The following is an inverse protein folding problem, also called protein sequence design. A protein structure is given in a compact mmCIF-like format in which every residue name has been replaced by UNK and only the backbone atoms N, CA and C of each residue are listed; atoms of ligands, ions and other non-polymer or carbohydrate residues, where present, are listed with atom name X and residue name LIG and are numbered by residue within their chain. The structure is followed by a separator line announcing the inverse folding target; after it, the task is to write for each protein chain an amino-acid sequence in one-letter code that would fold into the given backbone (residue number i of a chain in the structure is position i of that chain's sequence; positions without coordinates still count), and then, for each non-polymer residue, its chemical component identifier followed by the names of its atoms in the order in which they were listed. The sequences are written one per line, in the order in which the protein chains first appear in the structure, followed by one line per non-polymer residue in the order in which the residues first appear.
data_IF_437149380550
#
_entry.id   IF_437149380550
#
_cell.length_a   1.000
_cell.length_b   1.000
_cell.length_c   1.000
_cell.angle_alpha   90.00
_cell.angle_beta   90.00
_cell.angle_gamma   90.00
#
_symmetry.space_group_name_H-M   'P 1'
#
loop_
_entity.id
_entity.type
_entity.pdbx_description
1 polymer ?
#
# COMPACT_ATOMS: atom_id res chain seq x y z
N UNK A 1 -22.42 -43.33 -13.56
CA UNK A 1 -22.25 -42.11 -14.95
C UNK A 1 -20.68 -41.62 -14.13
N UNK A 2 -19.70 -41.42 -16.00
CA UNK A 2 -18.82 -41.30 -15.49
C UNK A 2 -18.44 -39.78 -16.27
N UNK A 3 -17.84 -38.72 -15.33
CA UNK A 3 -18.09 -37.34 -16.13
C UNK A 3 -16.57 -36.90 -16.71
N UNK A 4 -16.29 -36.73 -18.10
CA UNK A 4 -14.84 -36.89 -18.38
C UNK A 4 -14.66 -35.41 -18.58
N UNK A 5 -13.08 -35.33 -17.65
CA UNK A 5 -12.51 -33.97 -17.73
C UNK A 5 -12.01 -33.68 -19.08
N UNK A 6 -12.16 -32.26 -19.59
CA UNK A 6 -11.59 -32.18 -21.00
C UNK A 6 -10.11 -32.00 -20.65
N UNK A 7 -9.13 -32.41 -21.32
CA UNK A 7 -7.64 -32.31 -21.03
C UNK A 7 -7.50 -31.48 -22.65
N UNK A 8 -7.10 -30.20 -22.23
CA UNK A 8 -6.52 -29.07 -23.25
C UNK A 8 -5.26 -29.61 -23.77
N UNK A 9 -5.18 -29.71 -24.75
CA UNK A 9 -3.76 -29.96 -25.40
C UNK A 9 -2.38 -29.31 -25.09
N UNK A 10 -1.67 -29.82 -24.86
CA UNK A 10 -0.27 -29.19 -24.45
C UNK A 10 0.46 -28.51 -25.53
N UNK A 11 -0.18 -28.77 -26.89
CA UNK A 11 0.94 -28.48 -28.15
C UNK A 11 0.24 -27.34 -28.82
N UNK A 12 -0.95 -26.53 -28.36
CA UNK A 12 -0.89 -25.25 -28.25
C UNK A 12 -0.01 -24.22 -27.55
N UNK A 13 0.28 -24.41 -26.04
CA UNK A 13 0.95 -23.68 -25.09
C UNK A 13 2.27 -23.37 -26.27
N UNK A 14 2.88 -24.60 -26.54
CA UNK A 14 4.22 -24.52 -27.04
C UNK A 14 4.49 -23.58 -28.26
N UNK A 15 3.64 -23.35 -28.94
CA UNK A 15 3.85 -22.86 -30.47
C UNK A 15 3.26 -21.40 -30.06
N UNK A 16 2.43 -21.10 -28.95
CA UNK A 16 2.47 -19.40 -28.66
C UNK A 16 3.88 -18.83 -28.00
N UNK A 17 4.57 -19.79 -27.40
CA UNK A 17 5.76 -19.59 -26.94
C UNK A 17 6.72 -19.37 -28.15
N UNK A 18 6.70 -20.16 -28.95
CA UNK A 18 7.67 -20.23 -30.05
C UNK A 18 7.72 -19.02 -30.72
N UNK A 19 6.21 -18.30 -30.94
CA UNK A 19 5.93 -17.31 -31.77
C UNK A 19 6.39 -15.69 -31.02
N UNK A 20 6.47 -16.46 -29.69
CA UNK A 20 6.75 -14.65 -28.59
C UNK A 20 7.88 -14.79 -29.01
N UNK A 21 9.05 -15.51 -29.27
CA UNK A 21 10.53 -15.74 -28.97
C UNK A 21 10.72 -15.46 -30.40
N UNK A 22 10.43 -16.14 -31.49
CA UNK A 22 10.23 -15.67 -32.69
C UNK A 22 10.18 -13.57 -33.01
N UNK A 23 9.09 -13.68 -32.73
CA UNK A 23 8.97 -11.55 -32.53
C UNK A 23 9.88 -10.80 -31.64
N UNK A 24 10.26 -11.42 -30.35
CA UNK A 24 11.54 -10.58 -29.51
C UNK A 24 12.84 -10.79 -30.32
N UNK A 25 12.87 -12.09 -30.97
CA UNK A 25 14.36 -11.66 -32.08
C UNK A 25 14.53 -11.35 -33.29
N UNK A 26 12.95 -10.89 -33.98
CA UNK A 26 13.00 -10.22 -35.07
C UNK A 26 13.23 -8.21 -34.29
N UNK A 27 12.43 -8.45 -32.95
CA UNK A 27 12.79 -7.10 -32.75
C UNK A 27 14.24 -6.80 -31.99
N UNK A 28 14.70 -7.28 -31.78
CA UNK A 28 16.31 -7.14 -31.77
C UNK A 28 17.33 -6.63 -32.94
N UNK A 29 16.91 -7.60 -33.84
CA UNK A 29 17.28 -7.72 -35.22
C UNK A 29 16.98 -6.30 -35.88
N UNK A 30 15.74 -6.12 -35.76
CA UNK A 30 15.04 -4.39 -36.43
C UNK A 30 15.89 -3.62 -35.39
N UNK A 31 16.53 -3.48 -34.28
CA UNK A 31 17.32 -2.19 -33.19
C UNK A 31 18.53 -2.22 -33.31
N UNK A 32 19.24 -3.96 -33.86
CA UNK A 32 20.31 -3.62 -34.32
C UNK A 32 20.87 -3.24 -35.43
N UNK A 33 19.49 -3.02 -37.00
CA UNK A 33 19.70 -2.64 -37.79
C UNK A 33 19.34 -1.00 -37.98
N UNK A 34 18.85 -0.39 -36.76
CA UNK A 34 19.06 0.83 -36.45
C UNK A 34 19.94 1.40 -35.81
N UNK A 35 21.07 0.61 -35.54
CA UNK A 35 21.97 1.14 -34.83
C UNK A 35 23.48 1.21 -36.28
N UNK A 36 23.32 0.45 -36.96
CA UNK A 36 24.22 0.60 -38.14
C UNK A 36 23.68 1.93 -38.94
N UNK A 37 22.26 2.11 -39.05
CA UNK A 37 21.99 2.96 -40.34
C UNK A 37 22.25 4.88 -39.29
N UNK A 38 22.57 4.69 -37.74
CA UNK A 38 22.88 6.03 -37.17
C UNK A 38 24.58 6.14 -37.71
N UNK A 39 25.42 4.84 -38.05
CA UNK A 39 26.25 5.83 -38.24
C UNK A 39 27.10 5.90 -39.56
N UNK A 40 26.02 5.50 -40.69
CA UNK A 40 25.93 5.92 -42.08
C UNK A 40 25.88 7.42 -42.36
N UNK A 41 25.27 8.58 -41.08
CA UNK A 41 25.28 9.47 -41.52
C UNK A 41 26.36 10.66 -41.01
N UNK A 42 27.48 9.80 -40.74
CA UNK A 42 28.54 10.79 -40.29
C UNK A 42 29.15 11.63 -41.72
N UNK A 43 29.61 10.85 -42.87
CA UNK A 43 29.98 11.80 -44.30
C UNK A 43 29.36 12.76 -44.78
N UNK A 44 27.94 12.53 -44.51
CA UNK A 44 27.03 13.58 -44.83
C UNK A 44 26.79 15.13 -44.19
N UNK A 45 27.15 15.47 -42.56
CA UNK A 45 27.53 16.55 -42.06
C UNK A 45 29.03 17.55 -42.64
N UNK A 46 29.90 17.11 -43.54
CA UNK A 46 30.93 17.95 -43.43
C UNK A 46 30.99 18.41 -44.92
N UNK A 47 30.40 18.03 -45.62
CA UNK A 47 29.17 18.62 -46.90
C UNK A 47 28.64 19.90 -46.75
N UNK A 48 27.95 19.95 -45.79
CA UNK A 48 27.01 20.90 -45.56
C UNK A 48 27.23 22.23 -45.37
N UNK A 49 28.69 22.28 -44.77
CA UNK A 49 29.55 22.97 -43.91
C UNK A 49 30.61 24.15 -45.23
N UNK A 50 30.64 23.34 -46.56
CA UNK A 50 30.93 24.06 -47.59
C UNK A 50 29.93 24.68 -48.22
N UNK A 51 28.74 25.24 -48.48
CA UNK A 51 28.14 25.72 -49.50
C UNK A 51 28.01 27.08 -48.72
N UNK A 52 28.97 28.06 -48.67
CA UNK A 52 28.23 29.34 -48.60
C UNK A 52 27.92 30.10 -49.52
N UNK A 53 26.95 30.43 -50.08
CA UNK A 53 26.69 31.62 -50.96
C UNK A 53 24.87 31.04 -51.41
N UNK A 54 24.01 31.22 -51.29
CA UNK A 54 22.92 31.85 -51.79
C UNK A 54 21.52 32.02 -50.75
N UNK A 55 21.13 33.04 -50.54
CA UNK A 55 20.66 33.48 -49.04
C UNK A 55 19.09 33.09 -49.54
N UNK A 56 18.47 32.95 -50.36
CA UNK A 56 16.89 32.56 -50.71
C UNK A 56 16.75 31.47 -50.61
N UNK A 57 17.23 30.21 -50.81
CA UNK A 57 17.30 27.91 -50.57
C UNK A 57 17.42 28.09 -49.66
N UNK A 58 18.01 28.90 -48.44
CA UNK A 58 17.76 28.46 -47.09
C UNK A 58 16.92 28.29 -45.91
N UNK A 59 15.65 29.20 -46.70
CA UNK A 59 14.51 29.81 -45.82
C UNK A 59 13.29 28.01 -46.75
N UNK A 60 13.08 27.82 -47.66
CA UNK A 60 12.43 27.03 -48.15
C UNK A 60 13.24 25.25 -47.53
N UNK A 61 14.41 25.19 -47.52
CA UNK A 61 14.65 24.32 -47.09
C UNK A 61 14.80 23.84 -45.58
N UNK A 62 15.01 25.03 -44.66
CA UNK A 62 14.39 25.30 -43.54
C UNK A 62 13.19 24.87 -42.74
N UNK A 63 12.66 25.67 -43.66
CA UNK A 63 11.06 25.44 -43.22
C UNK A 63 10.60 23.57 -43.65
N UNK A 64 11.43 22.65 -44.82
CA UNK A 64 10.85 21.47 -45.21
C UNK A 64 10.92 20.55 -43.88
N UNK A 65 12.77 20.90 -43.43
CA UNK A 65 13.53 20.16 -42.53
C UNK A 65 12.65 20.45 -41.27
N UNK A 66 12.48 21.66 -40.87
CA UNK A 66 11.10 22.04 -39.59
C UNK A 66 9.73 21.20 -39.91
N UNK A 67 9.64 21.12 -40.93
CA UNK A 67 8.55 20.41 -41.63
C UNK A 67 8.19 18.81 -40.48
N UNK A 68 9.73 18.49 -41.77
CA UNK A 68 9.61 16.65 -41.98
C UNK A 68 10.32 16.69 -40.10
N UNK A 69 10.88 17.53 -39.43
CA UNK A 69 11.10 17.44 -37.69
C UNK A 69 9.80 17.02 -37.07
N UNK A 70 9.14 17.82 -37.46
CA UNK A 70 7.41 17.88 -36.57
C UNK A 70 7.09 16.99 -36.73
N UNK A 71 6.92 16.24 -38.58
CA UNK A 71 6.18 15.19 -38.64
C UNK A 71 6.42 14.08 -37.88
N UNK A 72 8.22 14.04 -37.83
CA UNK A 72 8.77 13.01 -37.39
C UNK A 72 8.66 13.02 -35.95
N UNK A 73 8.59 14.10 -35.12
CA UNK A 73 8.20 14.57 -33.75
C UNK A 73 7.02 14.21 -33.25
N UNK A 74 6.02 14.45 -34.10
CA UNK A 74 4.42 14.30 -33.58
C UNK A 74 4.70 12.45 -34.18
N UNK A 75 4.98 11.74 -35.29
CA UNK A 75 4.95 10.56 -35.27
C UNK A 75 5.85 9.58 -34.10
N UNK A 76 6.76 10.23 -33.34
CA UNK A 76 7.33 9.89 -32.26
C UNK A 76 6.67 10.24 -30.88
N UNK A 77 5.77 11.05 -31.00
CA UNK A 77 5.02 11.60 -29.82
C UNK A 77 3.34 10.56 -30.46
N UNK A 78 3.34 9.89 -31.37
CA UNK A 78 1.58 9.35 -31.66
C UNK A 78 2.82 7.78 -31.39
N UNK A 79 3.51 7.39 -31.65
CA UNK A 79 4.66 6.28 -31.14
C UNK A 79 4.62 6.21 -29.63
N UNK A 80 5.24 7.19 -28.81
CA UNK A 80 5.07 7.63 -27.99
C UNK A 80 3.62 7.54 -26.72
N UNK A 81 2.73 7.91 -27.83
CA UNK A 81 1.11 7.69 -27.17
C UNK A 81 0.65 6.31 -27.48
N UNK A 82 1.46 5.46 -28.45
CA UNK A 82 0.51 4.50 -28.60
C UNK A 82 1.50 3.64 -27.57
N UNK A 83 3.17 3.54 -27.43
CA UNK A 83 4.20 2.69 -26.36
C UNK A 83 3.34 2.65 -24.94
N UNK A 84 3.23 4.41 -24.64
CA UNK A 84 2.23 4.54 -23.41
C UNK A 84 1.35 4.64 -23.56
N UNK A 85 0.45 3.90 -24.89
CA UNK A 85 -0.98 3.54 -24.75
C UNK A 85 -1.36 1.87 -24.26
N UNK A 86 -0.22 1.35 -24.46
CA UNK A 86 0.14 0.34 -23.88
C UNK A 86 0.91 -0.02 -22.61
N UNK A 87 1.52 0.77 -22.24
CA UNK A 87 1.99 1.04 -20.97
C UNK A 87 1.12 2.05 -19.64
N UNK A 88 0.33 2.81 -20.25
CA UNK A 88 -0.68 3.01 -19.74
C UNK A 88 -1.78 2.64 -19.91
N UNK A 89 -2.19 1.41 -19.73
CA UNK A 89 -3.36 0.47 -19.18
C UNK A 89 -2.95 1.40 -17.99
N UNK A 90 -3.89 2.06 -17.41
CA UNK A 90 -3.83 2.87 -15.91
C UNK A 90 -3.45 2.12 -14.96
N UNK A 91 -2.20 2.82 -14.30
CA UNK A 91 -1.43 2.22 -13.60
C UNK A 91 -2.76 2.05 -12.41
N UNK A 92 -3.31 1.31 -12.07
CA UNK A 92 -4.70 1.69 -10.84
C UNK A 92 -4.05 1.68 -10.19
N UNK A 93 -4.03 2.32 -9.02
CA UNK A 93 -3.69 2.32 -7.49
C UNK A 93 -4.33 1.40 -6.75
N UNK A 94 -4.26 0.79 -6.04
CA UNK A 94 -4.35 -0.14 -4.83
C UNK A 94 -4.46 0.88 -3.55
N UNK A 95 -5.12 0.99 -2.24
CA UNK A 95 -4.91 1.41 -1.17
C UNK A 95 -4.94 0.10 -0.22
N UNK A 96 -4.34 0.14 0.41
CA UNK A 96 -3.52 -0.37 1.76
C UNK A 96 -3.48 -0.37 2.80
N UNK A 97 -3.95 -1.16 4.68
CA UNK A 97 -3.82 -0.96 5.78
C UNK A 97 -3.56 -1.70 6.01
N UNK A 98 -2.64 -2.55 6.84
CA UNK A 98 -2.28 -3.51 7.57
C UNK A 98 -2.73 -3.07 8.82
N UNK A 99 -3.59 -3.45 9.38
CA UNK A 99 -4.34 -3.17 11.01
C UNK A 99 -3.23 -4.39 11.87
N UNK A 100 -2.09 -3.72 12.63
CA UNK A 100 -1.05 -4.75 13.58
C UNK A 100 -0.88 -4.00 14.71
N UNK A 101 -0.68 -4.49 15.60
CA UNK A 101 -0.72 -4.74 17.36
C UNK A 101 -0.26 -5.84 18.22
N UNK A 102 -0.24 -5.36 19.54
CA UNK A 102 0.00 -7.02 20.08
C UNK A 102 -1.79 -7.70 20.72
N UNK A 103 -1.53 -8.74 21.20
CA UNK A 103 -3.27 -9.36 20.99
C UNK A 103 -4.04 -8.51 22.38
N UNK A 104 -5.01 -8.71 21.65
CA UNK A 104 -6.34 -8.13 22.67
C UNK A 104 -6.29 -6.75 22.57
N UNK A 105 -5.40 -5.64 21.79
CA UNK A 105 -5.45 -4.31 21.26
C UNK A 105 -6.68 -4.03 20.26
N UNK A 106 -7.07 -5.02 20.04
CA UNK A 106 -8.85 -4.60 19.36
C UNK A 106 -8.63 -4.47 18.13
N UNK A 107 -7.43 -5.33 17.40
CA UNK A 107 -7.66 -5.26 15.67
C UNK A 107 -8.73 -4.91 14.90
N UNK A 108 -9.74 -6.40 14.80
CA UNK A 108 -10.51 -6.78 14.13
C UNK A 108 -11.82 -6.31 14.99
N UNK A 109 -11.96 -5.44 15.91
CA UNK A 109 -13.03 -4.47 17.18
C UNK A 109 -12.80 -3.39 15.63
N UNK A 110 -11.61 -3.05 15.68
CA UNK A 110 -11.38 -1.43 15.28
C UNK A 110 -11.42 -1.81 13.04
N UNK A 111 -11.19 -2.92 12.87
CA UNK A 111 -11.73 -3.21 11.19
C UNK A 111 -13.40 -3.39 11.37
N UNK A 112 -14.20 -3.56 12.43
CA UNK A 112 -15.59 -3.92 11.70
C UNK A 112 -16.33 -2.62 11.95
N UNK A 113 -15.75 -1.67 13.27
CA UNK A 113 -16.34 -0.37 13.56
C UNK A 113 -15.82 0.69 12.36
N UNK A 114 -14.38 0.59 11.51
CA UNK A 114 -14.22 1.15 10.41
C UNK A 114 -15.20 0.78 9.26
N UNK A 115 -15.12 -0.24 9.28
CA UNK A 115 -15.89 -0.86 7.87
C UNK A 115 -17.25 -0.48 8.06
N UNK A 116 -17.99 -0.40 9.15
CA UNK A 116 -19.71 0.42 9.30
C UNK A 116 -19.56 1.58 9.00
N UNK A 117 -18.52 2.55 9.57
CA UNK A 117 -18.53 3.59 9.60
C UNK A 117 -18.43 4.18 8.26
N UNK A 118 -17.62 3.52 7.00
CA UNK A 118 -16.89 3.64 6.09
C UNK A 118 -18.45 3.10 5.09
N UNK A 119 -19.51 2.17 5.42
CA UNK A 119 -20.32 1.39 4.45
C UNK A 119 -21.61 3.20 4.88
N UNK A 120 -21.22 3.47 6.16
CA UNK A 120 -22.31 4.41 5.84
C UNK A 120 -22.21 6.02 5.34
N UNK A 121 -21.40 5.79 5.38
CA UNK A 121 -20.70 7.43 4.59
C UNK A 121 -20.94 6.97 3.05
N UNK A 122 -21.00 5.50 2.36
CA UNK A 122 -20.88 5.36 1.09
C UNK A 122 -19.67 5.43 0.28
N UNK A 123 -18.65 5.05 1.17
CA UNK A 123 -16.89 4.38 0.80
C UNK A 123 -17.20 2.43 0.58
N UNK A 124 -16.94 2.41 -0.51
CA UNK A 124 -16.09 1.16 -0.63
C UNK A 124 -15.03 0.84 0.15
N UNK A 125 -14.88 -0.22 0.93
CA UNK A 125 -13.51 -1.18 1.61
C UNK A 125 -13.69 -2.40 1.73
N UNK A 126 -13.01 -2.59 1.99
CA UNK A 126 -13.13 -4.66 1.92
C UNK A 126 -11.84 -5.25 2.87
N UNK A 127 -12.46 -5.82 3.65
CA UNK A 127 -11.54 -6.43 4.64
C UNK A 127 -11.05 -7.53 4.99
N UNK A 128 -9.72 -7.66 4.43
CA UNK A 128 -9.30 -9.42 4.29
C UNK A 128 -8.64 -9.88 6.31
N UNK A 129 -8.93 -10.75 6.25
CA UNK A 129 -8.41 -11.95 7.34
C UNK A 129 -6.93 -12.44 6.80
N UNK A 130 -6.22 -11.63 7.62
CA UNK A 130 -5.38 -12.41 7.80
C UNK A 130 -4.94 -13.52 8.89
N UNK A 131 -5.39 -13.55 9.93
CA UNK A 131 -5.85 -14.54 11.23
C UNK A 131 -6.00 -15.03 11.28
N UNK A 132 -5.41 -16.76 11.10
CA UNK A 132 -5.77 -17.94 10.86
C UNK A 132 -6.22 -18.87 12.04
N UNK A 133 -6.48 -18.05 13.32
CA UNK A 133 -7.20 -17.95 14.65
C UNK A 133 -8.45 -17.24 14.52
N UNK A 134 -8.44 -16.60 13.58
CA UNK A 134 -10.24 -16.32 14.17
C UNK A 134 -11.41 -16.75 13.98
N UNK A 135 -11.77 -16.65 15.27
CA UNK A 135 -13.53 -17.15 15.09
C UNK A 135 -14.56 -16.76 14.59
N UNK A 136 -14.94 -15.47 14.81
CA UNK A 136 -15.89 -14.58 14.48
C UNK A 136 -15.15 -13.65 13.41
N UNK A 137 -16.33 -13.35 12.54
CA UNK A 137 -16.44 -11.73 12.31
C UNK A 137 -17.66 -11.38 12.36
N UNK A 138 -17.93 -9.75 12.63
CA UNK A 138 -18.68 -8.98 12.39
C UNK A 138 -18.80 -8.23 11.28
N UNK A 139 -17.99 -8.43 9.85
CA UNK A 139 -17.98 -7.38 9.10
C UNK A 139 -18.12 -8.44 7.49
N UNK A 140 -18.49 -8.26 6.82
CA UNK A 140 -17.69 -9.35 5.48
C UNK A 140 -16.35 -9.28 5.37
N UNK A 141 -15.69 -10.25 4.97
CA UNK A 141 -14.37 -10.50 4.82
C UNK A 141 -14.48 -10.77 3.30
N UNK A 142 -13.92 -10.18 2.72
CA UNK A 142 -13.77 -10.20 1.33
C UNK A 142 -12.03 -11.32 0.81
N UNK A 143 -11.36 -11.34 1.93
CA UNK A 143 -10.42 -12.71 1.55
C UNK A 143 -10.16 -13.33 2.84
N UNK A 144 -10.46 -14.35 3.35
CA UNK A 144 -10.23 -15.42 3.98
C UNK A 144 -8.70 -16.07 4.25
N UNK A 145 -7.42 -16.22 5.00
CA UNK A 145 -6.39 -16.69 5.09
C UNK A 145 -6.68 -18.37 5.59
N UNK A 146 -7.76 -18.71 6.57
CA UNK A 146 -8.31 -19.38 6.38
C UNK A 146 -8.64 -20.67 5.82
N UNK A 147 -8.74 -20.61 4.47
CA UNK A 147 -8.98 -20.92 3.27
C UNK A 147 -7.88 -21.54 2.40
N UNK A 148 -6.85 -20.63 3.27
CA UNK A 148 -5.58 -21.33 2.37
C UNK A 148 -4.94 -22.37 3.58
N UNK A 149 -4.81 -21.80 4.55
CA UNK A 149 -4.62 -22.16 5.81
C UNK A 149 -5.15 -22.35 7.47
N UNK A 150 -5.90 -22.99 8.17
CA UNK A 150 -6.37 -23.26 8.90
C UNK A 150 -5.07 -23.16 10.17
N UNK A 151 -5.26 -22.97 11.48
CA UNK A 151 -4.25 -23.08 12.10
C UNK A 151 -4.46 -24.23 13.16
N UNK A 152 -6.34 -24.54 13.52
CA UNK A 152 -6.12 -25.71 13.93
C UNK A 152 -5.82 -27.03 13.25
N UNK A 153 -6.24 -27.19 11.62
CA UNK A 153 -5.56 -28.38 11.04
C UNK A 153 -4.31 -27.97 11.31
N UNK A 154 -3.37 -27.42 11.37
CA UNK A 154 -1.92 -27.24 11.16
C UNK A 154 -1.30 -27.89 12.98
N UNK A 155 -2.02 -27.57 13.92
CA UNK A 155 -1.48 -27.82 14.93
C UNK A 155 -2.12 -29.05 15.54
N UNK A 156 -2.83 -29.91 14.43
CA UNK A 156 -3.40 -31.24 14.60
C UNK A 156 -2.35 -32.19 13.71
N UNK A 157 -2.26 -31.79 12.50
CA UNK A 157 -1.30 -32.77 11.79
C UNK A 157 0.28 -32.13 12.29
N UNK A 158 1.11 -31.17 12.09
CA UNK A 158 2.08 -30.97 12.82
C UNK A 158 2.27 -31.18 14.01
N UNK A 159 1.44 -31.27 15.03
CA UNK A 159 1.41 -31.60 16.44
C UNK A 159 2.49 -30.02 17.25
N UNK A 160 1.94 -29.18 16.39
CA UNK A 160 2.77 -27.83 16.53
C UNK A 160 1.54 -26.51 18.06
N UNK A 161 2.41 -26.88 19.08
CA UNK A 161 1.63 -25.35 19.74
C UNK A 161 0.78 -24.62 19.21
N UNK A 162 -0.19 -23.35 19.67
CA UNK A 162 -0.47 -22.30 19.46
C UNK A 162 0.49 -21.48 18.58
N UNK A 163 1.24 -21.06 19.35
CA UNK A 163 2.19 -20.01 18.18
C UNK A 163 3.21 -20.58 17.11
N UNK A 164 3.77 -21.81 17.50
CA UNK A 164 4.61 -22.22 16.57
C UNK A 164 3.57 -22.89 15.10
N UNK A 165 2.34 -23.42 15.21
CA UNK A 165 1.36 -23.54 14.31
C UNK A 165 0.83 -21.90 13.41
N UNK A 166 0.72 -21.11 14.10
CA UNK A 166 0.52 -19.50 13.89
C UNK A 166 1.69 -19.36 12.70
N UNK A 167 2.80 -19.01 13.34
CA UNK A 167 4.12 -19.43 12.43
C UNK A 167 4.57 -19.84 10.98
N UNK A 168 4.13 -20.91 11.13
CA UNK A 168 3.66 -22.47 9.93
C UNK A 168 2.52 -21.46 8.75
N UNK A 169 1.95 -21.04 9.92
CA UNK A 169 0.58 -20.37 8.90
C UNK A 169 1.30 -19.36 7.70
N UNK A 170 1.50 -18.55 8.67
CA UNK A 170 2.18 -17.18 8.07
C UNK A 170 3.42 -17.61 7.20
N UNK A 171 4.58 -18.41 7.23
CA UNK A 171 4.96 -19.10 6.38
C UNK A 171 4.64 -19.61 5.35
N UNK A 172 3.91 -20.22 5.71
CA UNK A 172 2.82 -21.17 4.15
C UNK A 172 2.20 -19.67 3.91
N UNK A 173 1.57 -18.70 4.16
CA UNK A 173 1.35 -17.33 3.06
C UNK A 173 2.36 -16.87 2.75
N UNK A 174 3.44 -16.48 2.75
CA UNK A 174 4.81 -16.17 2.48
C UNK A 174 4.95 -16.71 1.23
N UNK A 175 4.57 -18.33 0.91
CA UNK A 175 4.99 -19.23 0.15
C UNK A 175 4.02 -19.00 -0.73
N UNK A 176 2.86 -18.54 -0.70
CA UNK A 176 2.00 -19.23 -1.36
C UNK A 176 1.57 -17.07 -2.24
N UNK A 177 2.30 -16.38 -1.97
CA UNK A 177 2.25 -15.05 -2.38
C UNK A 177 2.08 -14.75 -3.63
N UNK A 178 2.75 -15.54 -4.71
CA UNK A 178 2.81 -14.92 -5.99
C UNK A 178 1.30 -16.36 -6.66
N UNK A 179 0.74 -17.09 -5.86
CA UNK A 179 -0.31 -18.05 -6.63
C UNK A 179 -1.67 -17.69 -5.53
N UNK A 180 -2.00 -17.58 -4.50
CA UNK A 180 -3.05 -17.21 -3.44
C UNK A 180 -3.20 -15.83 -3.86
N UNK A 181 -2.94 -15.23 -3.39
CA UNK A 181 -2.51 -13.78 -2.73
C UNK A 181 -2.69 -13.07 -4.20
N UNK A 182 -1.80 -13.50 -5.27
CA UNK A 182 -2.02 -12.77 -6.74
C UNK A 182 -3.47 -12.90 -7.17
N UNK A 183 -3.87 -14.02 -7.04
CA UNK A 183 -5.64 -14.38 -7.64
C UNK A 183 -6.18 -14.00 -6.84
N UNK A 184 -6.46 -13.40 -5.60
CA UNK A 184 -7.25 -12.50 -4.97
C UNK A 184 -6.98 -11.29 -4.84
N UNK A 185 -5.96 -10.82 -5.05
CA UNK A 185 -6.23 -9.48 -5.56
C UNK A 185 -6.51 -8.94 -6.91
N UNK A 186 -6.63 -9.98 -7.82
CA UNK A 186 -7.42 -9.46 -9.03
C UNK A 186 -8.72 -9.12 -8.92
N UNK A 187 -9.43 -9.68 -7.74
CA UNK A 187 -10.64 -9.30 -8.00
C UNK A 187 -10.95 -7.67 -7.21
N UNK A 188 -9.92 -7.46 -6.94
CA UNK A 188 -10.04 -5.65 -5.97
C UNK A 188 -8.84 -4.88 -6.47
N UNK A 189 -9.33 -4.18 -7.58
CA UNK A 189 -8.61 -3.65 -8.84
C UNK A 189 -9.28 -2.45 -8.75
N UNK A 190 -8.70 -0.82 -9.16
CA UNK A 190 -9.05 0.21 -9.93
C UNK A 190 -9.81 0.74 -8.08
N UNK A 191 -8.97 1.73 -7.64
CA UNK A 191 -9.68 2.61 -6.54
C UNK A 191 -9.82 1.72 -5.30
N UNK A 192 -9.76 0.74 -5.26
CA UNK A 192 -9.99 -0.32 -3.94
C UNK A 192 -9.13 -0.33 -2.65
N UNK A 193 -10.30 0.06 -1.77
CA UNK A 193 -9.35 0.55 -0.47
C UNK A 193 -9.53 -0.87 0.69
N UNK A 194 -8.86 -1.33 0.54
CA UNK A 194 -7.77 -2.97 1.27
C UNK A 194 -7.55 -2.79 3.06
N UNK A 195 -8.23 -3.51 3.75
CA UNK A 195 -8.09 -3.52 5.20
C UNK A 195 -7.52 -4.87 5.64
N UNK A 196 -6.70 -5.46 5.98
CA UNK A 196 -5.60 -6.44 6.55
C UNK A 196 -6.05 -6.56 8.04
N UNK A 197 -6.72 -6.79 8.73
CA UNK A 197 -6.49 -7.48 9.99
C UNK A 197 -5.47 -8.34 10.22
N UNK A 198 -4.38 -8.22 10.59
CA UNK A 198 -3.57 -9.34 10.57
C UNK A 198 -3.16 -9.62 12.17
N UNK A 199 -2.92 -11.28 12.53
CA UNK A 199 -2.81 -11.82 13.66
C UNK A 199 -2.05 -10.90 14.64
N UNK A 200 -2.55 -11.03 16.42
CA UNK A 200 -2.36 -10.09 17.40
C UNK A 200 -0.85 -10.48 17.80
N UNK A 201 -0.02 -11.70 17.58
CA UNK A 201 1.06 -11.96 17.85
C UNK A 201 2.40 -11.18 17.25
N UNK A 202 3.18 -10.89 18.68
CA UNK A 202 4.35 -9.85 18.45
C UNK A 202 5.20 -10.47 17.83
N UNK A 203 5.45 -11.12 17.66
CA UNK A 203 6.94 -12.20 16.40
C UNK A 203 6.59 -12.38 15.21
N UNK A 204 5.68 -11.55 14.72
CA UNK A 204 5.29 -11.85 13.54
C UNK A 204 5.54 -10.25 12.44
N UNK A 205 5.82 -9.32 13.38
CA UNK A 205 6.34 -7.99 12.95
C UNK A 205 7.43 -7.32 14.34
N UNK A 206 7.77 -8.06 14.69
CA UNK A 206 9.25 -7.55 15.51
C UNK A 206 10.39 -8.73 15.01
N UNK A 207 10.07 -10.01 14.61
CA UNK A 207 11.26 -11.28 14.58
C UNK A 207 11.02 -11.21 12.96
N UNK A 208 10.03 -11.99 12.26
CA UNK A 208 10.08 -12.34 10.85
C UNK A 208 9.63 -11.39 9.91
N UNK A 209 10.38 -12.01 8.71
CA UNK A 209 10.19 -11.62 7.66
C UNK A 209 8.93 -10.79 7.05
N UNK A 210 8.00 -12.05 7.35
CA UNK A 210 6.95 -12.49 6.08
C UNK A 210 6.17 -11.61 6.49
N UNK A 211 5.71 -10.41 7.08
CA UNK A 211 4.78 -9.56 6.98
C UNK A 211 5.61 -8.32 6.19
N UNK A 212 6.84 -8.10 5.88
CA UNK A 212 7.50 -7.33 5.38
C UNK A 212 7.21 -7.88 3.48
N UNK A 213 8.06 -8.81 3.47
CA UNK A 213 7.93 -9.78 2.61
C UNK A 213 6.42 -9.25 1.73
N UNK A 214 5.14 -9.69 2.89
CA UNK A 214 3.69 -9.25 1.97
C UNK A 214 3.72 -8.26 1.65
N UNK A 215 4.19 -7.40 2.75
CA UNK A 215 4.27 -5.82 2.28
C UNK A 215 5.11 -5.31 0.98
N UNK A 216 5.90 -5.84 0.86
CA UNK A 216 6.95 -5.59 -0.45
C UNK A 216 6.39 -6.22 -1.58
N UNK A 217 5.07 -7.48 -1.93
CA UNK A 217 4.70 -8.19 -2.53
C UNK A 217 3.27 -6.85 -2.86
N UNK A 218 2.80 -6.44 -1.88
CA UNK A 218 1.84 -5.58 -2.40
C UNK A 218 2.21 -4.55 -3.06
N UNK A 219 3.45 -3.83 -2.63
CA UNK A 219 4.31 -2.77 -3.30
C UNK A 219 4.45 -3.03 -4.86
N UNK A 220 4.91 -4.07 -4.70
CA UNK A 220 5.11 -4.80 -5.99
C UNK A 220 3.91 -4.85 -7.42
N UNK A 221 2.42 -4.87 -6.17
CA UNK A 221 1.03 -4.76 -7.18
C UNK A 221 0.78 -3.76 -7.61
N UNK A 222 1.86 -2.37 -6.87
CA UNK A 222 1.00 -0.79 -6.71
C UNK A 222 -0.06 -0.40 -5.76
N UNK A 223 0.26 -1.35 -4.98
CA UNK A 223 -0.33 -1.26 -3.62
C UNK A 223 0.21 0.17 -3.02
N UNK A 224 -0.60 1.52 -2.44
CA UNK A 224 0.06 1.95 -1.53
C UNK A 224 -0.61 1.83 0.15
N UNK A 225 0.86 1.52 0.78
CA UNK A 225 0.62 0.63 1.54
C UNK A 225 0.80 1.10 2.77
N UNK A 226 0.02 1.66 3.80
CA UNK A 226 0.58 2.35 5.56
C UNK A 226 -0.10 0.90 6.72
N UNK A 227 1.06 0.97 7.29
CA UNK A 227 0.54 -0.13 8.80
C UNK A 227 -0.95 1.16 9.95
N UNK A 228 -1.47 0.36 10.67
CA UNK A 228 -2.29 1.34 11.30
C UNK A 228 -2.02 0.09 12.70
N UNK A 229 -1.07 0.90 13.91
CA UNK A 229 -0.82 0.16 14.90
C UNK A 229 -1.67 0.43 16.46
N UNK A 230 -2.36 -0.43 16.53
CA UNK A 230 -3.11 -0.45 18.00
C UNK A 230 -2.46 -0.40 18.99
N UNK A 231 -2.55 0.31 19.78
CA UNK A 231 -2.13 0.43 21.32
C UNK A 231 -3.18 0.49 22.19
N UNK A 232 -3.55 -0.49 23.30
CA UNK A 232 -4.39 -0.58 24.50
C UNK A 232 -4.49 0.79 25.20
N UNK A 233 -5.25 1.52 25.38
CA UNK A 233 -5.10 2.45 26.68
C UNK A 233 -4.46 2.02 27.79
N UNK A 234 -4.57 0.91 28.31
CA UNK A 234 -3.95 1.02 29.35
C UNK A 234 -2.74 0.77 29.41
N UNK A 235 -1.76 0.95 27.81
CA UNK A 235 -0.35 1.70 27.88
C UNK A 235 -0.05 3.03 28.59
N UNK A 236 -1.14 3.94 28.33
CA UNK A 236 -1.07 5.38 28.50
C UNK A 236 -1.14 5.29 30.25
N UNK A 237 -1.28 4.36 31.43
CA UNK A 237 -1.71 4.62 32.40
C UNK A 237 -0.40 4.70 33.56
N UNK A 238 0.54 4.50 33.10
CA UNK A 238 2.44 3.90 33.79
C UNK A 238 3.32 4.36 32.82
N UNK A 239 4.08 5.87 32.70
CA UNK A 239 5.67 5.98 31.76
C UNK A 239 6.22 4.54 31.65
N UNK A 240 6.52 3.32 32.24
CA UNK A 240 7.28 2.43 31.91
C UNK A 240 6.32 1.42 30.97
N UNK A 241 5.25 1.82 31.22
CA UNK A 241 4.06 0.75 30.04
C UNK A 241 4.31 1.50 28.86
N UNK A 242 4.12 3.27 28.97
CA UNK A 242 4.00 3.86 27.56
C UNK A 242 5.15 3.79 26.53
N UNK A 243 6.67 3.90 27.14
CA UNK A 243 7.67 3.63 26.45
C UNK A 243 8.16 2.09 26.71
N UNK A 244 7.27 1.25 26.67
CA UNK A 244 7.80 0.19 26.40
C UNK A 244 6.39 -0.30 25.20
N UNK A 245 5.27 0.55 25.10
CA UNK A 245 5.05 0.55 23.77
C UNK A 245 5.24 1.71 23.00
N UNK A 246 6.22 2.32 23.13
CA UNK A 246 6.50 3.20 22.13
C UNK A 246 7.92 2.76 21.24
N UNK A 247 8.37 1.79 22.13
CA UNK A 247 9.10 1.21 21.63
C UNK A 247 9.08 -0.11 20.59
N UNK A 248 7.30 -0.78 21.11
CA UNK A 248 7.41 -2.00 20.39
C UNK A 248 6.85 -1.23 18.69
N UNK A 249 5.78 0.04 19.04
CA UNK A 249 5.79 0.36 17.59
C UNK A 249 6.75 1.05 16.88
N UNK A 250 7.98 1.38 17.65
CA UNK A 250 9.34 1.88 16.77
C UNK A 250 9.94 0.24 15.97
N UNK A 251 10.18 -0.36 16.88
CA UNK A 251 10.68 -1.76 16.71
C UNK A 251 9.81 -2.08 15.35
N UNK A 252 8.30 -2.30 15.05
CA UNK A 252 7.77 -2.64 13.76
C UNK A 252 7.63 -1.54 12.88
N UNK A 253 7.97 -0.12 12.95
CA UNK A 253 8.59 0.84 11.99
C UNK A 253 9.68 0.47 11.50
N UNK A 254 10.41 -0.10 11.88
CA UNK A 254 11.90 -0.05 11.43
C UNK A 254 11.89 -1.73 10.42
N UNK A 255 11.06 -2.82 11.22
CA UNK A 255 11.07 -4.08 10.37
C UNK A 255 10.08 -3.90 9.36
N UNK A 256 9.33 -3.44 9.13
CA UNK A 256 7.95 -2.89 8.05
C UNK A 256 8.57 -2.04 7.13
N UNK A 257 9.24 -1.39 7.27
CA UNK A 257 9.55 0.04 6.70
C UNK A 257 8.88 0.93 5.89
N UNK A 258 7.68 0.99 6.39
CA UNK A 258 6.10 1.46 6.27
C UNK A 258 5.56 2.63 7.10
N UNK A 259 5.20 3.60 6.80
CA UNK A 259 4.39 4.85 7.65
C UNK A 259 3.55 4.01 8.40
N UNK A 260 3.93 4.66 9.52
CA UNK A 260 2.75 3.98 10.66
C UNK A 260 1.71 5.24 11.01
N UNK A 261 0.09 4.89 11.77
CA UNK A 261 -0.51 5.80 11.92
C UNK A 261 -0.50 5.09 13.62
N UNK A 262 -0.08 5.16 14.40
CA UNK A 262 -0.26 4.71 15.88
C UNK A 262 -1.46 5.21 16.06
N UNK A 263 -2.72 4.32 16.49
CA UNK A 263 -3.27 4.69 17.75
C UNK A 263 -3.63 3.95 18.85
N UNK A 264 -4.20 4.57 19.98
CA UNK A 264 -4.58 4.27 21.03
C UNK A 264 -6.14 3.86 20.90
N UNK A 265 -6.47 2.10 21.33
CA UNK A 265 -7.36 1.81 21.35
C UNK A 265 -8.39 1.64 22.83
N UNK A 266 -9.33 1.66 22.99
CA UNK A 266 -10.23 1.48 23.50
C UNK A 266 -10.23 2.70 25.22
N UNK A 267 -10.10 3.83 24.03
CA UNK A 267 -9.81 5.35 25.35
C UNK A 267 -11.24 5.22 26.02
N UNK A 268 -12.61 4.38 25.79
CA UNK A 268 -13.39 4.32 26.58
C UNK A 268 -13.76 4.08 28.33
N UNK A 269 -12.67 2.89 28.24
CA UNK A 269 -12.88 1.85 29.14
C UNK A 269 -11.89 2.95 30.20
N UNK A 270 -11.00 4.02 29.49
CA UNK A 270 -10.08 4.62 30.82
C UNK A 270 -11.04 5.61 31.28
N UNK A 271 -11.05 5.13 32.94
CA UNK A 271 -11.37 5.78 34.02
C UNK A 271 -11.50 7.16 34.62
N UNK A 272 -9.76 7.18 34.13
CA UNK A 272 -9.08 9.12 34.43
C UNK A 272 -8.43 9.58 33.22
N UNK A 273 -9.20 10.54 33.00
CA UNK A 273 -8.88 10.92 31.31
C UNK A 273 -7.33 12.28 31.42
N UNK A 274 -7.49 12.68 32.86
CA UNK A 274 -6.85 13.87 33.37
C UNK A 274 -5.34 14.04 32.80
N UNK A 275 -4.07 12.71 32.83
CA UNK A 275 -2.90 12.44 32.56
C UNK A 275 -2.96 11.79 31.15
N UNK A 276 -4.16 12.34 29.86
CA UNK A 276 -3.85 11.88 28.58
C UNK A 276 -2.96 12.77 27.85
N UNK A 277 -3.54 13.79 28.10
CA UNK A 277 -2.57 14.71 27.72
C UNK A 277 -1.32 14.93 27.82
N UNK A 278 -0.92 14.47 28.98
CA UNK A 278 0.52 14.20 29.24
C UNK A 278 1.49 13.13 27.84
N UNK A 279 0.92 11.93 27.98
CA UNK A 279 1.28 11.47 27.21
C UNK A 279 1.20 11.03 25.89
N UNK A 280 -0.24 12.07 25.13
CA UNK A 280 -0.21 12.33 24.00
C UNK A 280 0.77 13.42 23.34
N UNK A 281 1.11 14.04 24.40
CA UNK A 281 2.47 15.36 23.95
C UNK A 281 3.17 15.47 24.95
N UNK A 282 3.93 14.39 25.18
CA UNK A 282 5.26 14.17 25.45
C UNK A 282 6.27 15.03 25.74
N UNK A 283 6.54 16.04 27.15
CA UNK A 283 7.28 16.60 27.66
C UNK A 283 8.70 15.22 27.95
N UNK A 284 9.91 15.28 27.25
CA UNK A 284 11.11 14.98 27.63
C UNK A 284 11.35 14.59 28.91
N UNK A 285 11.22 15.83 29.26
CA UNK A 285 11.92 16.43 31.07
C UNK A 285 11.28 15.75 32.08
N UNK A 286 9.54 15.70 31.78
CA UNK A 286 8.60 15.26 32.95
C UNK A 286 8.58 13.66 32.45
N UNK A 287 8.49 13.19 31.27
CA UNK A 287 9.12 11.57 31.35
C UNK A 287 10.12 11.15 32.39
N UNK A 288 10.93 11.85 31.68
CA UNK A 288 12.18 11.30 32.40
C UNK A 288 12.24 11.27 33.98
N UNK A 289 11.74 12.49 34.15
CA UNK A 289 11.55 12.45 36.11
C UNK A 289 10.67 11.29 36.34
N UNK A 290 9.80 11.24 35.79
CA UNK A 290 8.21 10.12 36.06
C UNK A 290 9.52 9.28 36.07
N UNK A 291 9.65 8.46 35.29
CA UNK A 291 10.57 6.85 35.01
C UNK A 291 12.00 6.44 36.05
N UNK A 292 12.61 8.35 36.51
CA UNK A 292 13.68 7.88 37.31
C UNK A 292 13.02 7.73 38.67
N UNK A 293 11.72 8.37 39.44
CA UNK A 293 10.91 8.08 40.11
C UNK A 293 10.75 6.58 40.42
N UNK A 294 10.36 6.10 39.05
CA UNK A 294 9.79 4.60 39.47
C UNK A 294 10.50 3.81 39.18
N UNK A 295 12.08 3.71 38.42
CA UNK A 295 13.13 2.62 38.42
C UNK A 295 14.19 3.10 39.18
N UNK A 296 15.07 2.16 39.48
CA UNK A 296 16.42 2.30 40.43
C UNK A 296 17.53 3.26 39.70
N UNK A 297 18.20 3.71 40.47
CA UNK A 297 18.63 4.81 39.91
C UNK A 297 20.41 4.44 38.84
N UNK A 298 20.45 3.33 39.30
CA UNK A 298 21.23 2.20 38.30
C UNK A 298 20.96 2.29 36.63
N UNK A 299 19.33 2.89 36.75
CA UNK A 299 19.30 2.95 35.20
C UNK A 299 18.84 4.42 34.78
N UNK A 300 19.53 5.12 35.66
CA UNK A 300 19.20 6.94 34.97
C UNK A 300 19.75 6.74 33.28
N UNK A 301 21.09 6.41 33.15
CA UNK A 301 21.73 6.57 32.11
C UNK A 301 20.61 5.90 30.67
N UNK A 302 19.85 4.60 31.21
CA UNK A 302 19.40 4.06 30.34
C UNK A 302 18.18 4.59 30.00
N UNK A 303 17.06 5.06 31.16
CA UNK A 303 15.55 5.92 30.69
C UNK A 303 16.70 7.17 30.17
N UNK A 304 17.26 7.87 30.29
CA UNK A 304 17.78 9.53 29.79
C UNK A 304 18.11 8.89 28.26
N UNK A 305 18.49 7.77 27.58
CA UNK A 305 18.76 7.40 26.14
C UNK A 305 16.73 7.19 25.45
N UNK A 306 16.56 6.06 26.22
CA UNK A 306 15.06 5.86 25.98
C UNK A 306 14.31 7.00 25.63
N UNK A 307 14.22 8.02 26.58
CA UNK A 307 13.51 9.32 26.51
C UNK A 307 13.15 10.16 25.00
N UNK A 308 15.05 10.32 25.15
CA UNK A 308 15.88 10.86 23.85
C UNK A 308 15.70 10.38 23.20
N UNK A 309 15.38 8.90 22.73
CA UNK A 309 14.74 8.30 21.49
C UNK A 309 13.45 9.02 21.03
N UNK A 310 12.39 8.74 22.17
CA UNK A 310 11.01 8.70 21.88
C UNK A 310 10.49 10.72 21.53
N UNK A 311 11.88 11.45 22.42
CA UNK A 311 11.37 12.77 22.10
C UNK A 311 11.81 13.49 21.23
N UNK A 312 13.55 12.69 20.55
CA UNK A 312 14.21 13.49 19.50
C UNK A 312 13.35 13.04 17.86
N UNK A 313 12.99 11.51 17.88
CA UNK A 313 12.51 11.43 16.49
C UNK A 313 11.27 11.70 16.07
N UNK A 314 10.20 11.88 17.38
CA UNK A 314 8.91 12.61 17.19
C UNK A 314 8.20 11.33 16.57
N UNK A 315 8.51 9.86 16.24
CA UNK A 315 8.23 9.05 15.26
C UNK A 315 6.78 8.00 15.92
N UNK A 316 6.60 8.95 17.25
CA UNK A 316 5.64 7.95 17.59
C UNK A 316 4.57 8.45 18.55
N UNK A 317 3.95 9.27 17.63
CA UNK A 317 2.51 10.15 18.11
C UNK A 317 1.65 8.74 17.95
N UNK A 318 0.46 9.20 18.99
CA UNK A 318 -0.65 8.26 19.28
C UNK A 318 -1.64 8.98 18.91
N UNK A 319 -2.49 8.29 18.05
CA UNK A 319 -3.79 9.10 18.31
C UNK A 319 -4.97 8.38 18.84
N UNK A 320 -5.95 8.95 19.71
CA UNK A 320 -6.68 8.31 20.53
C UNK A 320 -7.60 8.00 19.85
N UNK A 321 -8.25 6.83 19.58
CA UNK A 321 -9.58 6.58 19.12
C UNK A 321 -10.75 6.08 20.41
N UNK A 322 -11.70 6.23 19.46
CA UNK A 322 -13.07 5.74 20.50
C UNK A 322 -14.48 5.59 19.37
N UNK A 323 -14.29 4.40 19.47
CA UNK A 323 -15.24 3.77 18.60
C UNK A 323 -16.51 3.76 18.71
N UNK A 324 -17.22 4.61 19.86
CA UNK A 324 -18.58 4.85 19.93
C UNK A 324 -18.71 6.47 19.39
N UNK A 325 -17.92 7.26 19.37
CA UNK A 325 -17.66 8.86 18.49
C UNK A 325 -17.21 8.51 17.14
N UNK A 326 -17.98 8.14 16.09
CA UNK A 326 -18.00 8.82 14.68
C UNK A 326 -16.86 9.50 14.54
N UNK A 327 -17.01 10.91 15.12
CA UNK A 327 -15.78 11.79 14.53
C UNK A 327 -14.60 11.76 14.49
N UNK A 328 -14.44 10.66 15.78
CA UNK A 328 -13.02 9.45 16.18
C UNK A 328 -12.75 9.37 15.15
N UNK A 329 -13.27 8.25 15.06
CA UNK A 329 -13.31 6.98 13.49
C UNK A 329 -12.60 8.17 12.21
N UNK A 330 -13.90 9.18 12.26
CA UNK A 330 -13.83 10.13 10.69
C UNK A 330 -12.36 10.43 10.88
N UNK A 331 -11.75 11.37 12.35
CA UNK A 331 -10.26 11.68 12.32
C UNK A 331 -9.65 10.77 11.96
N UNK A 332 -9.42 9.58 12.63
CA UNK A 332 -8.61 8.79 12.42
C UNK A 332 -8.42 8.16 10.63
N UNK A 333 -9.15 7.87 10.29
CA UNK A 333 -9.34 7.65 8.87
C UNK A 333 -9.08 9.20 7.67
N UNK A 334 -9.20 9.92 8.25
CA UNK A 334 -8.27 11.08 7.56
C UNK A 334 -6.71 10.81 7.88
N UNK A 335 -6.50 11.10 8.69
CA UNK A 335 -5.10 10.57 9.09
C UNK A 335 -4.44 9.38 7.96
N UNK A 336 -5.27 8.46 8.28
CA UNK A 336 -4.73 6.96 7.40
C UNK A 336 -4.57 7.50 5.88
N UNK A 337 -5.81 7.97 5.45
CA UNK A 337 -6.08 8.66 4.15
C UNK A 337 -4.75 9.77 3.54
N UNK A 338 -4.62 10.32 4.17
CA UNK A 338 -3.35 11.36 4.34
C UNK A 338 -2.04 10.71 4.21
N UNK A 339 -2.06 9.84 4.90
CA UNK A 339 -1.05 8.68 4.83
C UNK A 339 -0.95 7.84 3.93
N UNK A 340 -1.86 7.18 2.75
CA UNK A 340 -1.91 6.47 1.79
C UNK A 340 -2.00 7.21 1.05
N UNK A 341 -2.41 8.82 1.16
CA UNK A 341 -2.57 9.77 -0.41
C UNK A 341 -3.84 9.37 -1.11
N UNK A 342 -5.08 8.33 -0.54
CA UNK A 342 -6.03 8.75 -1.05
C UNK A 342 -6.81 9.88 -1.31
N UNK A 343 -7.24 9.63 -2.17
CA UNK A 343 -8.15 10.57 -2.96
C UNK A 343 -7.76 12.22 -3.24
N UNK A 344 -5.92 11.82 -3.16
CA UNK A 344 -5.79 13.10 -3.68
C UNK A 344 -5.48 13.05 -5.54
N UNK A 345 -6.01 11.89 -6.29
CA UNK A 345 -5.74 12.36 -7.75
C UNK A 345 -7.52 11.66 -8.00
N UNK A 346 -8.08 12.01 -6.94
CA UNK A 346 -9.94 12.07 -7.12
C UNK A 346 -9.99 13.53 -8.16
N UNK A 347 -10.00 13.60 -9.37
CA UNK A 347 -10.71 14.35 -10.62
C UNK A 347 -11.76 15.27 -9.88
N UNK A 348 -11.61 16.65 -8.93
CA UNK A 348 -13.07 16.66 -9.14
C UNK A 348 -13.78 16.25 -10.19
N UNK A 349 -15.12 15.57 -10.11
CA UNK A 349 -15.77 15.21 -11.41
C UNK A 349 -16.79 16.79 -11.11
N UNK A 350 -16.44 17.68 -12.05
CA UNK A 350 -17.46 18.43 -11.92
C UNK A 350 -18.53 17.43 -12.51
N UNK A 351 -19.82 17.66 -11.99
CA UNK A 351 -21.34 17.57 -12.27
C UNK A 351 -21.07 18.65 -13.11
N UNK A 352 -21.52 18.08 -14.85
CA UNK A 352 -22.22 18.67 -15.83
C UNK A 352 -23.71 18.61 -15.75
N UNK A 353 -24.12 19.60 -14.64
CA UNK A 353 -25.10 20.57 -14.35
C UNK A 353 -25.97 20.76 -15.95
N UNK A 354 -26.07 19.67 -16.96
CA UNK A 354 -26.87 20.29 -17.67
C UNK A 354 -28.48 20.61 -17.35
N UNK A 355 -28.38 21.60 -16.58
CA UNK A 355 -29.38 22.27 -16.47
C UNK A 355 -29.88 22.73 -17.76
N UNK A 356 -31.36 21.99 -18.09
CA UNK A 356 -31.94 21.83 -19.15
C UNK A 356 -32.86 22.95 -18.75
N UNK A 357 -32.40 24.29 -19.39
CA UNK A 357 -33.54 25.23 -19.44
C UNK A 357 -34.80 25.17 -20.00
N UNK A 358 -35.30 24.82 -19.62
CA UNK A 358 -36.78 24.22 -20.63
C UNK A 358 -37.40 26.21 -20.84
N UNK A 359 -37.49 25.88 -22.13
CA UNK A 359 -38.07 26.89 -23.08
C UNK A 359 -39.51 27.04 -22.76
N UNK A 360 -40.06 27.79 -21.38
CA UNK A 360 -41.05 27.78 -21.68
C UNK A 360 -41.72 29.50 -22.05
N UNK A 361 -41.73 29.19 -23.61
CA UNK A 361 -42.88 30.18 -24.00
C UNK A 361 -43.97 30.05 -23.38
N UNK A 362 -44.50 31.84 -23.30
CA UNK A 362 -45.69 31.78 -23.16
C UNK A 362 -46.70 31.23 -24.35
N UNK A 363 -47.33 30.35 -24.27
CA UNK A 363 -49.16 30.07 -25.16
C UNK A 363 -49.94 29.95 -24.28
N UNK A 364 -51.07 31.23 -24.45
CA UNK A 364 -52.53 31.35 -24.26
C UNK A 364 -53.45 31.71 -23.11
#
# INVERSE_FOLDING_TARGET
MKQKRNEIPRQHKNRAIETQIQRGMNTMKAAQNLATTRNAIEPHQQQVLRAKKNEDASKVLKCVYCFFLLLNLSLYLLKFKSLCGEVCLLATMGYAQLVIGPAGSGKSTYCSSLYEHCETIGRTMHVVNLDPAAEIFNYPVAMDIRELVSLEDVMEELKLGPNGGLMYCMEYLEDSLHDWVDEELENYRDDDYLIFDCPGQIELFTHVPVLKNFVEHLKQKNFNVCVVYLLDSQFITDVTKFISGCMSSLAAMIQLELPHVNILSKMDLLQDKSNIDDYLNPEPRTLLAELNERMGPQYAKLNKALIEMVGEYGMVNFIPINLRKEKSIQYVLSQIDVCIQFGEDADVKIRDDDEDFGDDGPDL
#
